data_IF_465102977790
#
_entry.id   IF_465102977790
#
_cell.length_a   1.000
_cell.length_b   1.000
_cell.length_c   1.000
_cell.angle_alpha   90.00
_cell.angle_beta   90.00
_cell.angle_gamma   90.00
#
_symmetry.space_group_name_H-M   'P 1'
#
loop_
_entity.id
_entity.type
_entity.pdbx_description
1 polymer ?
#
# COMPACT_ATOMS: atom_id res chain seq x y z
N UNK A 1 -3.27 -6.19 -25.03
CA UNK A 1 -3.64 -6.77 -23.78
C UNK A 1 -5.11 -5.46 -23.50
N UNK A 2 -6.31 -5.57 -23.96
CA UNK A 2 -7.63 -4.99 -23.68
C UNK A 2 -7.72 -4.92 -22.24
N UNK A 3 -7.32 -4.06 -21.55
CA UNK A 3 -7.31 -3.86 -19.68
C UNK A 3 -8.55 -3.45 -19.32
N UNK A 4 -9.41 -2.68 -20.58
CA UNK A 4 -11.04 -2.54 -19.98
C UNK A 4 -11.95 -3.84 -20.38
N UNK A 5 -12.81 -4.58 -19.85
CA UNK A 5 -13.12 -5.02 -20.03
C UNK A 5 -14.77 -4.12 -20.46
N UNK A 6 -15.27 -4.34 -21.79
CA UNK A 6 -16.52 -3.67 -21.97
C UNK A 6 -17.66 -4.16 -21.35
N UNK A 7 -18.22 -2.98 -20.36
CA UNK A 7 -19.31 -4.02 -19.35
C UNK A 7 -19.14 -3.40 -18.39
N UNK A 8 -18.13 -2.82 -17.53
CA UNK A 8 -18.52 -2.18 -16.26
C UNK A 8 -19.27 -1.10 -16.25
N UNK A 9 -19.79 -0.78 -14.98
CA UNK A 9 -20.65 0.49 -14.94
C UNK A 9 -20.07 1.09 -13.88
N UNK A 10 -20.82 2.34 -14.44
CA UNK A 10 -20.03 3.62 -13.42
C UNK A 10 -20.13 3.14 -12.59
N UNK A 11 -21.54 3.06 -11.96
CA UNK A 11 -21.55 2.91 -10.81
C UNK A 11 -20.20 1.63 -10.03
N UNK A 12 -19.88 0.89 -10.38
CA UNK A 12 -19.05 -0.58 -9.96
C UNK A 12 -17.96 0.87 -9.51
N UNK A 13 -17.04 1.36 -10.88
CA UNK A 13 -16.17 2.79 -11.18
C UNK A 13 -16.29 3.29 -9.53
N UNK A 14 -17.00 3.90 -9.63
CA UNK A 14 -17.08 4.89 -8.28
C UNK A 14 -17.50 4.59 -6.97
N UNK A 15 -18.05 3.46 -7.09
CA UNK A 15 -17.65 2.31 -5.63
C UNK A 15 -16.24 1.79 -5.29
N UNK A 16 -15.50 1.61 -6.47
CA UNK A 16 -14.03 1.10 -6.08
C UNK A 16 -13.88 2.02 -5.53
N UNK A 17 -13.65 3.52 -6.86
CA UNK A 17 -12.54 4.59 -6.24
C UNK A 17 -13.56 5.39 -5.01
N UNK A 18 -14.06 4.93 -4.39
CA UNK A 18 -14.62 5.13 -2.73
C UNK A 18 -13.92 4.60 -1.72
N UNK A 19 -13.83 3.63 -2.06
CA UNK A 19 -13.59 2.60 -1.79
C UNK A 19 -11.72 2.92 -1.29
N UNK A 20 -11.25 3.24 -1.97
CA UNK A 20 -9.84 3.47 -2.32
C UNK A 20 -9.29 5.47 -1.77
N UNK A 21 -10.55 5.63 -1.53
CA UNK A 21 -10.76 7.35 -1.13
C UNK A 21 -10.38 8.55 -2.11
N UNK A 22 -10.77 7.89 -3.16
CA UNK A 22 -10.30 8.59 -4.65
C UNK A 22 -11.84 8.88 -5.56
N UNK A 23 -12.70 8.91 -4.82
CA UNK A 23 -14.22 9.10 -5.43
C UNK A 23 -14.41 11.04 -5.24
N UNK A 24 -14.29 10.96 -4.37
CA UNK A 24 -14.29 12.94 -3.84
C UNK A 24 -13.16 13.57 -4.91
N UNK A 25 -11.90 12.75 -4.82
CA UNK A 25 -10.95 14.01 -5.55
C UNK A 25 -11.22 13.81 -7.30
N UNK A 26 -11.70 12.16 -7.58
CA UNK A 26 -12.04 12.73 -9.15
C UNK A 26 -13.09 13.22 -9.79
N UNK A 27 -14.44 13.76 -8.49
CA UNK A 27 -15.60 14.64 -8.40
C UNK A 27 -15.58 15.92 -8.58
N UNK A 28 -14.09 16.44 -8.24
CA UNK A 28 -13.59 17.60 -8.37
C UNK A 28 -12.89 18.30 -9.27
N UNK A 29 -12.58 17.12 -10.26
CA UNK A 29 -11.82 17.16 -11.37
C UNK A 29 -12.30 17.89 -12.58
N UNK A 30 -12.45 18.78 -13.48
CA UNK A 30 -12.91 19.29 -14.21
C UNK A 30 -14.18 18.74 -15.04
N UNK A 31 -13.54 17.45 -15.30
CA UNK A 31 -14.66 16.44 -15.75
C UNK A 31 -14.53 15.30 -15.34
N UNK A 32 -14.43 15.29 -14.13
CA UNK A 32 -14.91 13.70 -13.11
C UNK A 32 -14.17 12.74 -14.02
N UNK A 33 -14.79 11.92 -13.70
CA UNK A 33 -14.65 10.63 -14.32
C UNK A 33 -13.89 10.71 -15.91
N UNK A 34 -14.37 11.80 -16.58
CA UNK A 34 -13.96 11.73 -18.16
C UNK A 34 -12.65 12.42 -17.98
N UNK A 35 -11.92 12.92 -17.00
CA UNK A 35 -10.54 13.48 -17.14
C UNK A 35 -9.65 12.59 -17.76
N UNK A 36 -8.91 13.60 -18.71
CA UNK A 36 -7.54 12.54 -19.35
C UNK A 36 -6.50 12.80 -18.42
N UNK A 37 -6.13 11.49 -18.38
CA UNK A 37 -4.87 11.73 -17.61
C UNK A 37 -3.95 11.77 -18.55
N UNK A 38 -3.22 12.79 -18.13
CA UNK A 38 -1.59 13.34 -19.48
C UNK A 38 -0.64 12.46 -19.06
N UNK A 39 0.52 12.41 -20.04
CA UNK A 39 1.22 11.69 -20.15
C UNK A 39 1.60 11.25 -18.32
N UNK A 40 1.92 10.53 -18.64
CA UNK A 40 2.18 9.17 -16.79
C UNK A 40 1.55 10.39 -15.87
N UNK A 41 0.20 10.62 -15.95
CA UNK A 41 -0.66 10.82 -15.13
C UNK A 41 -0.18 12.18 -13.88
N UNK A 42 0.40 13.19 -14.78
CA UNK A 42 1.30 14.53 -14.77
C UNK A 42 0.16 15.63 -13.95
N UNK A 43 -1.26 15.10 -13.91
CA UNK A 43 -2.38 16.36 -12.74
C UNK A 43 -2.23 15.23 -11.25
N UNK A 44 -1.94 13.83 -11.13
CA UNK A 44 -1.74 13.41 -9.66
C UNK A 44 -0.82 13.21 -9.29
N UNK A 45 -0.81 13.29 -7.75
CA UNK A 45 0.49 13.07 -6.94
C UNK A 45 0.65 11.24 -6.99
N UNK A 46 2.33 11.15 -6.66
CA UNK A 46 2.32 9.41 -6.79
C UNK A 46 0.83 8.65 -5.95
N UNK A 47 1.20 8.77 -4.88
CA UNK A 47 0.23 8.18 -3.78
C UNK A 47 -0.77 8.28 -4.64
N UNK A 48 -1.60 8.96 -5.41
CA UNK A 48 -2.82 9.02 -6.16
C UNK A 48 -3.18 8.37 -7.40
N UNK A 49 -1.41 8.56 -7.93
CA UNK A 49 -1.65 7.10 -9.11
C UNK A 49 -1.69 5.73 -8.39
N UNK A 50 -0.72 5.52 -7.27
CA UNK A 50 -0.97 4.16 -6.60
C UNK A 50 -2.43 3.82 -6.42
N UNK A 51 -3.16 4.37 -5.49
CA UNK A 51 -4.39 4.46 -5.63
C UNK A 51 -5.50 3.98 -6.89
N UNK A 52 -5.17 5.07 -7.52
CA UNK A 52 -5.78 4.59 -8.54
C UNK A 52 -5.46 2.74 -9.95
N UNK A 53 -4.37 2.73 -9.27
CA UNK A 53 -4.13 1.26 -10.12
C UNK A 53 -4.29 0.27 -9.08
N UNK A 54 -4.33 0.35 -7.52
CA UNK A 54 -5.70 -0.74 -7.19
C UNK A 54 -6.97 -0.36 -7.06
N UNK A 55 -7.63 0.33 -7.45
CA UNK A 55 -8.71 0.40 -8.02
C UNK A 55 -8.96 -0.09 -8.96
N UNK A 56 -8.30 -0.18 -10.00
CA UNK A 56 -8.10 -0.79 -11.15
C UNK A 56 -8.00 -2.11 -10.92
N UNK A 57 -7.17 -2.78 -10.29
CA UNK A 57 -7.07 -4.11 -9.58
C UNK A 57 -8.31 -4.69 -9.06
N UNK A 58 -8.81 -4.02 -8.21
CA UNK A 58 -10.11 -4.40 -7.21
C UNK A 58 -11.49 -3.98 -7.81
N UNK A 59 -11.59 -3.21 -9.34
CA UNK A 59 -12.48 -3.23 -10.19
C UNK A 59 -12.89 -5.05 -11.15
N UNK A 60 -11.15 -5.37 -11.44
CA UNK A 60 -11.10 -6.89 -11.99
C UNK A 60 -11.11 -7.96 -11.21
N UNK A 61 -11.10 -7.79 -9.79
CA UNK A 61 -11.86 -9.19 -9.02
C UNK A 61 -10.97 -9.85 -9.01
N UNK A 62 -9.68 -10.48 -9.30
CA UNK A 62 -8.71 -11.35 -9.30
C UNK A 62 -8.39 -11.98 -7.64
N UNK A 63 -7.86 -12.74 -7.89
CA UNK A 63 -7.37 -14.22 -6.86
C UNK A 63 -6.34 -13.56 -6.29
N UNK A 64 -5.52 -12.81 -6.65
CA UNK A 64 -4.03 -12.76 -6.39
C UNK A 64 -3.59 -11.34 -7.01
N UNK A 65 -3.35 -10.40 -5.93
CA UNK A 65 -2.71 -9.17 -5.84
C UNK A 65 -1.26 -9.49 -5.43
N UNK A 66 -0.64 -8.87 -6.07
CA UNK A 66 0.86 -8.33 -6.18
C UNK A 66 1.34 -6.53 -5.55
N UNK A 67 1.42 -6.06 -4.80
CA UNK A 67 1.82 -4.54 -4.63
C UNK A 67 3.32 -4.30 -4.60
N UNK A 68 3.62 -3.13 -5.61
CA UNK A 68 4.87 -3.19 -5.06
C UNK A 68 4.97 -1.62 -4.39
N UNK A 69 5.54 -1.44 -3.41
CA UNK A 69 5.79 -0.04 -2.59
C UNK A 69 4.21 1.27 -2.47
N UNK A 70 3.03 0.42 -2.63
CA UNK A 70 1.73 1.29 -2.77
C UNK A 70 1.88 1.65 -1.45
N UNK A 71 2.37 1.80 -0.16
CA UNK A 71 2.37 2.20 0.79
C UNK A 71 3.82 3.70 1.32
N UNK A 72 4.39 3.92 0.37
CA UNK A 72 5.12 4.58 0.48
C UNK A 72 5.09 6.25 1.01
N UNK A 73 4.22 6.65 -0.85
CA UNK A 73 4.11 7.92 -0.45
C UNK A 73 2.62 8.23 -0.15
N UNK A 74 1.88 7.78 0.92
CA UNK A 74 0.83 7.87 1.32
C UNK A 74 1.00 8.76 2.95
N UNK A 75 0.11 9.71 2.89
CA UNK A 75 -0.49 10.07 4.78
C UNK A 75 -0.89 8.71 5.66
N UNK A 76 -0.87 8.99 6.39
CA UNK A 76 -1.42 8.37 7.45
C UNK A 76 -3.04 7.63 7.55
N UNK A 77 -3.71 8.99 7.05
CA UNK A 77 -5.46 8.25 6.88
C UNK A 77 -5.43 7.61 5.68
N UNK A 78 -4.80 7.78 4.61
CA UNK A 78 -4.65 6.76 3.18
C UNK A 78 -4.18 5.53 3.45
N UNK A 79 -3.20 5.55 4.32
CA UNK A 79 -2.54 4.26 4.77
C UNK A 79 -3.72 3.15 5.34
N UNK A 80 -4.31 4.02 6.21
CA UNK A 80 -4.58 3.30 6.73
C UNK A 80 -6.30 2.65 6.16
N UNK A 81 -6.47 3.55 5.10
CA UNK A 81 -7.64 2.83 4.16
C UNK A 81 -7.25 1.85 3.44
N UNK A 82 -6.02 1.52 2.66
CA UNK A 82 -5.55 1.01 1.86
C UNK A 82 -5.19 -0.10 3.10
N UNK A 83 -4.74 -0.52 4.11
CA UNK A 83 -4.18 -1.28 4.66
C UNK A 83 -5.76 -2.20 5.17
N UNK A 84 -6.69 -1.48 5.07
CA UNK A 84 -8.16 -1.95 5.47
C UNK A 84 -8.63 -2.98 4.42
N UNK A 85 -8.50 -2.33 3.09
CA UNK A 85 -8.78 -2.93 1.88
C UNK A 85 -8.32 -4.20 2.10
N UNK A 86 -6.95 -4.17 2.13
CA UNK A 86 -5.92 -5.80 2.06
C UNK A 86 -5.82 -6.73 2.80
N UNK A 87 -6.40 -5.85 3.74
CA UNK A 87 -7.06 -6.84 5.24
C UNK A 87 -8.22 -7.66 4.87
N UNK A 88 -9.31 -6.99 4.50
CA UNK A 88 -10.31 -7.24 3.11
C UNK A 88 -10.05 -8.47 2.50
N UNK A 89 -9.45 -8.18 1.61
CA UNK A 89 -8.50 -9.07 0.77
C UNK A 89 -8.72 -10.34 1.20
N UNK A 90 -7.62 -10.42 2.26
CA UNK A 90 -7.17 -11.73 2.82
C UNK A 90 -8.51 -12.32 3.32
N UNK A 91 -8.95 -11.46 4.36
CA UNK A 91 -9.90 -12.33 4.93
C UNK A 91 -11.12 -12.78 3.93
N UNK A 92 -11.40 -12.44 2.58
CA UNK A 92 -12.07 -13.03 1.47
C UNK A 92 -11.60 -14.04 0.75
N UNK A 93 -10.36 -14.44 1.41
CA UNK A 93 -9.64 -15.47 0.65
C UNK A 93 -8.81 -15.62 -0.56
N UNK A 94 -8.29 -14.30 -0.81
CA UNK A 94 -7.34 -13.80 -1.54
C UNK A 94 -5.83 -13.61 -1.05
N UNK A 95 -4.98 -13.89 -2.25
CA UNK A 95 -3.30 -14.01 -2.13
C UNK A 95 -2.78 -12.31 -2.43
N UNK A 96 -2.85 -12.11 -1.34
CA UNK A 96 -2.17 -10.86 -1.27
C UNK A 96 -0.12 -10.30 -1.17
N UNK A 97 0.58 -10.56 -2.49
CA UNK A 97 1.85 -10.23 -2.60
C UNK A 97 2.14 -8.74 -2.35
N UNK A 98 3.13 -8.35 -1.35
CA UNK A 98 4.05 -7.29 -1.34
C UNK A 98 5.29 -7.03 -0.47
N UNK A 99 5.45 -6.00 -1.29
CA UNK A 99 6.84 -5.66 -1.24
C UNK A 99 6.78 -4.32 -0.30
N UNK A 100 7.63 -4.14 0.95
CA UNK A 100 6.98 -2.70 1.22
C UNK A 100 8.73 -2.71 2.33
N UNK A 101 9.30 -1.59 2.22
CA UNK A 101 10.07 -0.75 3.05
C UNK A 101 9.82 -0.36 4.48
N UNK A 102 8.30 -0.65 4.71
CA UNK A 102 7.85 0.36 5.95
C UNK A 102 7.42 -0.92 6.86
N UNK A 103 7.97 -0.85 8.26
CA UNK A 103 7.52 -1.79 9.44
C UNK A 103 5.70 -2.11 10.11
N UNK A 104 5.28 -1.12 9.23
CA UNK A 104 3.99 -0.88 10.02
C UNK A 104 3.35 -1.60 9.14
N UNK A 105 3.38 -2.25 7.91
CA UNK A 105 2.70 -2.84 7.02
C UNK A 105 3.31 -4.30 7.05
N UNK A 106 4.91 -4.24 7.25
CA UNK A 106 5.68 -5.61 7.05
C UNK A 106 5.22 -6.70 8.59
N UNK A 107 4.84 -5.60 9.43
CA UNK A 107 4.76 -6.54 10.84
C UNK A 107 3.14 -7.15 10.42
N UNK A 108 2.06 -6.75 9.72
CA UNK A 108 1.18 -7.33 10.18
C UNK A 108 0.68 -8.71 9.13
N UNK A 109 1.72 -8.58 8.08
CA UNK A 109 1.58 -10.02 7.49
C UNK A 109 1.53 -11.08 7.89
N UNK A 110 0.67 -11.77 7.25
CA UNK A 110 0.65 -14.08 8.06
C UNK A 110 1.65 -14.37 8.17
N UNK A 111 2.65 -14.29 6.69
CA UNK A 111 3.64 -14.51 6.12
C UNK A 111 4.38 -13.77 5.87
N UNK A 112 5.78 -13.30 5.82
CA UNK A 112 7.15 -12.36 5.89
C UNK A 112 8.09 -13.52 5.19
N UNK A 113 8.19 -13.16 4.14
CA UNK A 113 9.72 -13.88 3.68
C UNK A 113 10.88 -12.83 3.41
N UNK A 114 12.29 -13.72 3.94
CA UNK A 114 13.06 -12.50 4.13
C UNK A 114 14.05 -12.84 3.35
N UNK A 115 14.65 -11.99 2.47
CA UNK A 115 15.22 -12.35 1.42
C UNK A 115 17.05 -11.46 1.19
N UNK A 116 18.11 -12.05 1.30
CA UNK A 116 19.46 -11.48 1.00
C UNK A 116 20.14 -12.19 0.03
N UNK A 117 20.68 -10.96 -1.05
CA UNK A 117 21.51 -12.12 -2.16
C UNK A 117 20.62 -12.49 -3.03
N UNK A 118 19.66 -12.04 -2.76
CA UNK A 118 18.80 -13.34 -3.92
C UNK A 118 18.45 -14.41 -3.82
N UNK A 119 18.62 -14.82 -2.49
CA UNK A 119 18.19 -15.87 -1.87
C UNK A 119 17.04 -15.48 -0.43
N UNK A 120 16.04 -16.95 -0.60
CA UNK A 120 15.34 -16.93 0.86
C UNK A 120 16.10 -16.75 1.45
N UNK A 121 16.38 -16.34 2.98
CA UNK A 121 17.32 -16.72 4.02
C UNK A 121 16.13 -16.83 5.51
N UNK A 122 14.72 -16.57 5.23
CA UNK A 122 14.04 -16.82 6.47
C UNK A 122 12.88 -16.78 6.13
N UNK A 123 11.59 -17.16 6.88
CA UNK A 123 10.03 -17.50 7.02
C UNK A 123 9.52 -17.42 7.67
N UNK A 124 8.59 -16.71 8.01
CA UNK A 124 7.32 -16.84 9.10
C UNK A 124 6.72 -15.76 9.46
N UNK A 125 6.02 -15.53 10.90
CA UNK A 125 5.58 -14.36 11.35
C UNK A 125 6.36 -13.29 11.84
N UNK A 126 5.90 -12.12 11.58
CA UNK A 126 7.00 -11.33 12.58
C UNK A 126 7.38 -11.31 13.55
N UNK A 127 6.81 -11.79 14.74
CA UNK A 127 6.82 -13.06 16.25
C UNK A 127 8.25 -14.21 15.95
N UNK A 128 8.47 -14.77 15.07
CA UNK A 128 9.30 -15.84 14.75
C UNK A 128 10.83 -14.85 14.37
N UNK A 129 10.14 -14.01 13.39
CA UNK A 129 11.66 -13.92 12.50
C UNK A 129 11.92 -12.59 13.77
N UNK A 130 11.53 -11.76 14.23
CA UNK A 130 12.37 -10.64 15.09
C UNK A 130 13.33 -11.41 16.09
N UNK A 131 13.23 -12.50 16.44
CA UNK A 131 13.86 -13.64 17.51
C UNK A 131 14.64 -14.29 16.77
N UNK A 132 14.61 -15.02 15.36
CA UNK A 132 15.08 -16.15 14.97
C UNK A 132 16.01 -15.74 13.52
N UNK A 133 16.02 -14.34 13.20
CA UNK A 133 16.44 -14.08 11.86
C UNK A 133 17.37 -12.90 12.14
N UNK A 134 18.88 -13.10 12.18
CA UNK A 134 19.58 -11.67 12.17
C UNK A 134 19.58 -10.80 11.27
N UNK A 135 19.36 -10.94 9.88
CA UNK A 135 18.89 -10.27 8.81
C UNK A 135 17.17 -9.72 8.84
N UNK A 136 16.20 -10.21 9.18
CA UNK A 136 14.95 -9.70 9.55
C UNK A 136 15.22 -8.72 10.60
N UNK A 137 16.39 -8.69 12.08
CA UNK A 137 16.46 -8.31 13.54
C UNK A 137 17.36 -6.52 12.69
N UNK A 138 18.26 -6.88 11.77
CA UNK A 138 19.10 -5.79 11.33
C UNK A 138 17.92 -4.92 10.71
N UNK A 139 17.18 -5.09 9.85
CA UNK A 139 16.35 -4.46 8.86
C UNK A 139 15.18 -3.78 10.14
N UNK A 140 14.85 -4.40 10.91
CA UNK A 140 13.86 -3.80 11.55
C UNK A 140 14.54 -3.09 12.88
N UNK A 141 15.99 -3.23 13.19
CA UNK A 141 16.37 -2.03 14.12
C UNK A 141 16.80 -1.38 13.55
N UNK A 142 17.07 -0.97 12.15
CA UNK A 142 17.63 0.36 11.58
C UNK A 142 16.45 0.97 11.42
N UNK A 143 15.39 0.65 10.73
CA UNK A 143 14.41 1.45 10.60
C UNK A 143 13.33 2.09 12.19
N UNK A 144 13.43 1.23 13.13
CA UNK A 144 13.38 1.35 14.41
C UNK A 144 14.27 2.45 15.45
N UNK A 145 15.25 2.08 15.09
CA UNK A 145 16.00 3.41 15.47
C UNK A 145 15.71 4.66 14.52
N UNK A 146 15.49 4.62 13.69
CA UNK A 146 15.56 5.79 12.86
C UNK A 146 13.77 6.57 13.08
N UNK A 147 13.10 5.53 13.66
CA UNK A 147 11.36 6.10 14.23
C UNK A 147 11.64 6.57 15.28
N UNK A 148 12.22 5.69 16.37
CA UNK A 148 12.72 6.45 17.88
C UNK A 148 13.18 7.69 17.69
N UNK A 149 14.56 7.60 16.55
CA UNK A 149 14.98 9.32 16.37
C UNK A 149 14.04 10.34 15.75
N UNK A 150 13.06 9.97 14.84
CA UNK A 150 12.04 10.85 14.56
C UNK A 150 11.14 11.17 15.66
N UNK A 151 10.58 10.71 16.66
CA UNK A 151 9.96 11.18 17.57
C UNK A 151 10.41 11.66 18.93
N UNK A 152 12.49 11.48 18.56
CA UNK A 152 12.81 12.02 20.22
C UNK A 152 12.73 13.84 19.46
N UNK A 153 13.16 13.88 18.20
CA UNK A 153 12.58 15.41 17.58
C UNK A 153 12.03 16.23 18.07
N UNK A 154 10.82 15.73 17.60
CA UNK A 154 9.46 16.72 18.23
C UNK A 154 9.23 16.94 19.52
N UNK A 155 9.96 15.89 20.23
CA UNK A 155 9.77 16.29 21.83
C UNK A 155 10.50 17.32 22.66
N UNK A 156 11.79 17.57 22.39
CA UNK A 156 12.31 18.57 22.65
C UNK A 156 12.33 20.27 21.70
N UNK A 157 11.67 20.48 21.23
CA UNK A 157 11.62 21.99 20.37
C UNK A 157 10.25 22.49 21.02
N UNK A 158 9.52 21.81 21.98
CA UNK A 158 7.96 22.70 22.29
C UNK A 158 8.44 23.00 23.60
N UNK A 159 9.33 23.18 24.60
CA UNK A 159 9.88 23.73 25.78
C UNK A 159 10.85 24.38 25.76
N UNK A 160 10.63 25.64 25.25
CA UNK A 160 11.80 26.96 25.33
C UNK A 160 10.52 28.07 25.31
#
# INVERSE_FOLDING_TARGET
>A
MSMIDKGISIEKIKKVCDMVGMNEYIEQLPNGYDTIMGESGSRFFGGQIHRLALARSLIRNENVYIIDELTADLDGENEKIIMNILAQLVRSGKLVIMVSHRLSTIVKANEIIVMDNGNIVASGTHEVLIKECDVYQKLYGSEWESYCNLIHYTSDDDIN
#
